data_IF_659165535767
#
_entry.id   IF_659165535767
#
_cell.length_a   1.000
_cell.length_b   1.000
_cell.length_c   1.000
_cell.angle_alpha   90.00
_cell.angle_beta   90.00
_cell.angle_gamma   90.00
#
_symmetry.space_group_name_H-M   'P 1'
#
loop_
_entity.id
_entity.type
_entity.pdbx_description
1 polymer ?
#
# COMPACT_ATOMS: atom_id res chain seq x y z
N UNK A 1 -21.11 -8.32 -9.16
CA UNK A 1 -19.82 -7.51 -10.26
C UNK A 1 -19.13 -6.59 -9.47
N UNK A 2 -17.73 -6.92 -9.17
CA UNK A 2 -17.42 -6.58 -8.01
C UNK A 2 -15.83 -6.22 -9.38
N UNK A 3 -16.50 -4.88 -9.83
CA UNK A 3 -15.54 -3.63 -10.36
C UNK A 3 -14.20 -3.84 -9.79
N UNK A 4 -13.35 -4.28 -9.89
CA UNK A 4 -11.84 -3.39 -10.03
C UNK A 4 -11.54 -2.95 -8.79
N UNK A 5 -11.34 -3.83 -7.46
CA UNK A 5 -10.54 -3.25 -6.67
C UNK A 5 -9.10 -2.69 -6.39
N UNK A 6 -8.59 -1.67 -7.02
CA UNK A 6 -7.64 -1.57 -7.51
C UNK A 6 -6.21 -1.63 -6.76
N UNK A 7 -5.40 -2.54 -7.29
CA UNK A 7 -4.05 -3.03 -7.20
C UNK A 7 -3.18 -2.06 -6.93
N UNK A 8 -1.98 -2.44 -6.40
CA UNK A 8 -0.69 -1.95 -6.22
C UNK A 8 0.25 -2.03 -5.72
N UNK A 9 1.52 -2.25 -6.55
CA UNK A 9 2.52 -3.48 -6.34
C UNK A 9 3.37 -2.62 -4.62
N UNK A 10 4.11 -3.29 -3.93
CA UNK A 10 4.87 -2.48 -3.04
C UNK A 10 6.06 -2.29 -3.29
N UNK A 11 6.52 -1.46 -3.13
CA UNK A 11 8.03 -1.13 -3.54
C UNK A 11 8.85 -1.38 -2.68
N UNK A 12 8.45 -2.32 -1.60
CA UNK A 12 9.74 -3.29 -0.24
C UNK A 12 9.54 -4.36 -0.60
N UNK A 13 8.00 -5.00 -0.88
CA UNK A 13 8.50 -6.74 -0.76
C UNK A 13 7.82 -7.01 -2.37
N UNK A 14 7.70 -6.13 -3.40
CA UNK A 14 7.44 -6.49 -4.79
C UNK A 14 6.00 -7.14 -5.14
N UNK A 15 5.01 -7.17 -3.73
CA UNK A 15 4.06 -8.06 -4.39
C UNK A 15 2.75 -7.24 -4.42
N UNK A 16 2.15 -7.76 -5.33
CA UNK A 16 0.77 -6.92 -5.99
C UNK A 16 -0.27 -6.99 -4.49
N UNK A 17 -0.82 -6.00 -4.22
CA UNK A 17 -2.03 -6.03 -3.30
C UNK A 17 -2.76 -4.89 -3.52
N UNK A 18 -4.50 -5.39 -2.73
CA UNK A 18 -4.92 -4.36 -2.97
C UNK A 18 -5.17 -2.94 -2.57
N UNK A 19 -5.35 -1.50 -2.77
CA UNK A 19 -5.17 -0.29 -1.82
C UNK A 19 -5.50 0.20 -1.12
N UNK A 20 -6.29 -1.22 0.17
CA UNK A 20 -7.15 -1.50 1.20
C UNK A 20 -5.49 -1.87 2.11
N UNK A 21 -4.22 -2.91 1.56
CA UNK A 21 -3.34 -3.06 2.00
C UNK A 21 -2.29 -2.07 2.19
N UNK A 22 -2.82 -0.72 1.89
CA UNK A 22 -1.45 0.35 1.72
C UNK A 22 -2.14 1.25 3.01
N UNK A 23 -1.37 1.51 3.57
CA UNK A 23 -1.80 2.40 4.78
C UNK A 23 -1.74 4.16 4.14
N UNK A 24 -2.81 4.56 4.47
CA UNK A 24 -3.50 6.19 3.96
C UNK A 24 -2.14 6.96 4.86
N UNK A 25 -1.65 8.12 3.98
CA UNK A 25 -0.15 8.88 4.11
C UNK A 25 -0.50 9.91 3.86
N UNK A 26 -0.84 10.99 4.04
CA UNK A 26 -1.75 12.14 4.22
C UNK A 26 -0.01 13.52 3.40
N UNK A 27 0.86 12.69 3.94
CA UNK A 27 2.55 13.23 3.51
C UNK A 27 2.74 12.80 1.94
N UNK A 28 2.12 11.92 1.29
CA UNK A 28 2.49 11.45 0.57
C UNK A 28 1.61 12.32 -0.58
N UNK A 29 1.72 12.48 -2.51
CA UNK A 29 0.91 13.36 -2.91
C UNK A 29 -0.01 12.18 -3.43
N UNK A 30 0.11 10.46 -3.52
CA UNK A 30 -1.23 10.06 -3.53
C UNK A 30 -2.18 9.82 -2.80
N UNK A 31 -1.77 10.61 -1.46
CA UNK A 31 -2.35 10.17 -0.27
C UNK A 31 -2.37 8.30 0.19
N UNK A 32 -1.21 8.09 0.04
CA UNK A 32 -1.20 6.42 0.16
C UNK A 32 0.67 5.81 0.32
N UNK A 33 1.10 5.33 1.12
CA UNK A 33 2.39 4.84 1.15
C UNK A 33 2.83 3.97 -0.04
N UNK A 34 4.18 3.94 -0.44
CA UNK A 34 4.81 3.29 -1.51
C UNK A 34 4.54 1.86 -0.98
N UNK A 35 4.78 1.78 0.11
CA UNK A 35 4.70 0.44 0.91
C UNK A 35 3.70 0.06 1.29
N UNK A 36 3.51 -1.75 1.59
CA UNK A 36 2.04 -1.79 1.76
C UNK A 36 2.50 -1.90 3.46
N UNK A 37 1.05 -1.94 4.58
CA UNK A 37 1.02 -1.81 5.49
C UNK A 37 1.56 -3.02 6.19
N UNK A 38 1.83 -4.27 5.70
CA UNK A 38 2.94 -5.14 6.15
C UNK A 38 4.30 -4.65 6.59
N UNK A 39 4.95 -3.99 5.69
CA UNK A 39 6.58 -3.25 5.31
C UNK A 39 6.37 -1.90 6.22
N UNK A 40 5.16 -1.34 5.95
CA UNK A 40 4.92 -0.53 6.99
C UNK A 40 5.36 -0.40 8.33
N UNK A 41 4.89 -1.63 9.33
CA UNK A 41 4.45 -2.31 10.50
C UNK A 41 5.84 -2.53 10.65
N UNK A 42 6.46 -3.34 9.97
CA UNK A 42 7.76 -3.99 10.29
C UNK A 42 8.72 -2.59 10.03
N UNK A 43 8.84 -2.03 9.43
CA UNK A 43 9.89 -0.93 9.70
C UNK A 43 9.51 0.02 10.53
N UNK A 44 8.82 -0.08 11.34
CA UNK A 44 8.60 0.98 12.52
C UNK A 44 9.19 0.68 13.82
N UNK A 45 10.95 -0.26 13.39
CA UNK A 45 11.74 -0.02 14.94
C UNK A 45 12.54 1.18 15.01
#
# INVERSE_FOLDING_TARGET
MDFDKGMKICNQCVIEKSYEEFSKDRTKKDGIRTQCRKCCSENRK
#
